data_IF_850714671321
#
_entry.id   IF_850714671321
#
_cell.length_a   1.000
_cell.length_b   1.000
_cell.length_c   1.000
_cell.angle_alpha   90.00
_cell.angle_beta   90.00
_cell.angle_gamma   90.00
#
_symmetry.space_group_name_H-M   'P 1'
#
loop_
_entity.id
_entity.type
_entity.pdbx_description
1 polymer ?
#
# COMPACT_ATOMS: atom_id res chain seq x y z
N UNK A 1 7.76 -10.46 -2.76
CA UNK A 1 6.57 -10.88 -2.07
C UNK A 1 6.54 -12.30 -1.82
N UNK A 2 6.39 -13.00 -0.90
CA UNK A 2 6.07 -14.05 -0.58
C UNK A 2 4.19 -14.24 -0.48
N UNK A 3 3.84 -15.27 -0.97
CA UNK A 3 2.34 -15.45 -0.67
C UNK A 3 1.51 -15.24 0.52
N UNK A 4 2.35 -15.18 1.44
CA UNK A 4 1.85 -14.47 2.84
C UNK A 4 2.17 -13.19 3.46
N UNK A 5 2.58 -12.74 2.23
CA UNK A 5 3.25 -11.46 2.53
C UNK A 5 2.00 -10.44 1.93
N UNK A 6 1.96 -9.19 2.88
CA UNK A 6 0.83 -8.46 3.02
C UNK A 6 1.24 -6.93 2.12
N UNK A 7 0.42 -7.33 0.77
CA UNK A 7 0.40 -5.85 0.30
C UNK A 7 -0.54 -4.75 0.32
N UNK A 8 -0.02 -3.64 0.62
CA UNK A 8 -0.88 -1.95 0.97
C UNK A 8 -0.69 -0.81 -0.12
N UNK A 9 -1.57 -1.14 -0.91
CA UNK A 9 -1.65 -0.31 -2.56
C UNK A 9 -1.77 1.42 -2.56
N UNK A 10 -1.27 1.89 -3.29
CA UNK A 10 -2.23 3.20 -3.30
C UNK A 10 -3.15 3.39 -4.43
N UNK A 11 -3.48 4.11 -5.05
CA UNK A 11 -4.00 4.07 -6.36
C UNK A 11 -3.25 4.14 -8.03
N UNK A 12 -2.24 3.92 -7.71
CA UNK A 12 -1.29 3.53 -8.95
C UNK A 12 -0.47 2.25 -9.33
N UNK A 13 -0.97 0.80 -8.53
CA UNK A 13 -0.62 -0.34 -8.46
C UNK A 13 -0.90 -1.49 -9.40
N UNK A 14 -1.48 -1.25 -10.19
CA UNK A 14 -2.63 -1.56 -10.91
C UNK A 14 -2.07 -3.17 -11.62
N UNK A 15 -0.69 -3.10 -12.02
CA UNK A 15 0.35 -4.14 -12.29
C UNK A 15 0.50 -5.20 -11.03
N UNK A 16 1.05 -4.30 -10.11
CA UNK A 16 0.95 -5.13 -8.62
C UNK A 16 0.22 -5.77 -8.13
N UNK A 17 -1.24 -5.15 -8.26
CA UNK A 17 -3.15 -6.08 -8.15
C UNK A 17 -3.02 -7.18 -8.55
N UNK A 18 -2.36 -7.29 -10.40
CA UNK A 18 -3.11 -8.29 -11.29
C UNK A 18 -1.84 -9.23 -11.00
N UNK A 19 -0.31 -8.57 -10.72
CA UNK A 19 0.34 -9.89 -10.46
C UNK A 19 0.14 -10.81 -8.83
N UNK A 20 -0.48 -9.72 -8.43
CA UNK A 20 -0.75 -10.61 -7.33
C UNK A 20 -2.07 -11.40 -7.21
N UNK A 21 -2.72 -11.28 -8.43
CA UNK A 21 -3.71 -12.01 -9.16
C UNK A 21 -5.24 -11.54 -8.64
N UNK A 22 -5.11 -10.23 -8.57
CA UNK A 22 -6.36 -9.81 -8.71
C UNK A 22 -6.97 -9.00 -10.03
N UNK A 23 -8.12 -9.70 -10.86
CA UNK A 23 -8.90 -10.02 -12.18
C UNK A 23 -8.71 -9.03 -12.62
N UNK A 24 -8.95 -8.90 -13.87
CA UNK A 24 -8.81 -7.39 -14.85
C UNK A 24 -10.24 -6.92 -14.96
N UNK A 25 -11.20 -8.02 -14.36
CA UNK A 25 -12.96 -7.91 -14.29
C UNK A 25 -12.65 -6.39 -13.28
N UNK A 26 -12.14 -7.08 -12.15
CA UNK A 26 -12.48 -6.55 -10.58
C UNK A 26 -11.90 -5.17 -11.03
N UNK A 27 -10.95 -5.03 -11.48
CA UNK A 27 -9.88 -3.84 -12.00
C UNK A 27 -10.72 -2.80 -12.74
N UNK A 28 -11.40 -2.74 -13.95
CA UNK A 28 -12.41 -2.82 -14.78
C UNK A 28 -13.25 -1.77 -13.78
N UNK A 29 -13.97 -2.49 -12.89
CA UNK A 29 -15.61 -3.06 -12.33
C UNK A 29 -15.07 -1.48 -11.33
N UNK A 30 -13.64 -1.65 -10.40
CA UNK A 30 -13.31 -0.58 -9.73
C UNK A 30 -13.55 0.98 -10.49
N UNK A 31 -12.84 0.91 -11.41
CA UNK A 31 -12.26 2.15 -12.16
C UNK A 31 -13.62 2.49 -13.12
N UNK A 32 -14.58 1.44 -13.08
CA UNK A 32 -16.46 1.98 -13.35
C UNK A 32 -17.53 2.33 -12.39
N UNK A 33 -16.68 2.51 -11.33
CA UNK A 33 -17.24 3.08 -9.84
C UNK A 33 -18.28 1.99 -9.43
N UNK A 34 -18.20 0.82 -9.33
CA UNK A 34 -18.40 -0.37 -9.27
C UNK A 34 -17.84 -0.98 -7.70
N UNK A 35 -18.22 -0.71 -6.93
CA UNK A 35 -17.52 -1.03 -5.01
C UNK A 35 -16.49 -2.18 -4.90
N UNK A 36 -17.35 -3.09 -5.69
CA UNK A 36 -17.34 -4.92 -6.03
C UNK A 36 -16.15 -4.87 -6.71
N UNK A 37 -15.24 -4.09 -7.80
CA UNK A 37 -14.26 -4.59 -8.12
C UNK A 37 -13.20 -4.17 -7.08
N UNK A 38 -13.19 -3.45 -6.23
CA UNK A 38 -12.12 -2.80 -5.09
C UNK A 38 -12.53 -4.29 -3.77
N UNK A 39 -13.22 -4.63 -3.93
CA UNK A 39 -12.79 -6.09 -3.05
C UNK A 39 -11.87 -6.98 -2.70
N UNK A 40 -11.61 -7.31 -1.43
CA UNK A 40 -10.53 -8.19 -1.72
C UNK A 40 -11.19 -9.43 -1.13
N UNK A 41 -10.56 -10.43 -2.28
CA UNK A 41 -10.65 -12.16 -1.47
C UNK A 41 -10.26 -12.38 -0.27
N UNK A 42 -11.38 -13.39 -0.03
CA UNK A 42 -10.57 -13.73 1.39
C UNK A 42 -9.73 -15.07 1.43
N UNK A 43 -9.02 -14.38 2.09
CA UNK A 43 -7.95 -15.23 2.62
C UNK A 43 -6.80 -14.43 1.81
N UNK A 44 -6.93 -13.37 1.05
CA UNK A 44 -6.05 -12.81 0.21
C UNK A 44 -5.42 -11.76 1.29
N UNK A 45 -4.02 -11.55 1.62
CA UNK A 45 -2.80 -10.54 2.60
C UNK A 45 -2.87 -9.37 1.63
N UNK A 46 -4.08 -8.76 0.98
CA UNK A 46 -4.17 -7.26 0.38
C UNK A 46 -5.20 -6.43 0.85
N UNK A 47 -4.77 -5.41 0.68
CA UNK A 47 -5.72 -4.11 1.60
C UNK A 47 -6.32 -3.67 0.03
N UNK A 48 -7.67 -3.17 -0.02
CA UNK A 48 -8.04 -2.49 -0.58
C UNK A 48 -7.24 -0.98 -1.47
N UNK A 49 -7.58 -0.34 -2.41
CA UNK A 49 -6.63 0.66 -3.21
C UNK A 49 -7.13 1.82 -1.85
N UNK A 50 -6.09 2.38 -2.14
CA UNK A 50 -6.28 4.11 -0.91
C UNK A 50 -6.27 4.95 -2.40
N UNK A 51 -6.67 5.66 -1.77
CA UNK A 51 -7.14 6.83 -2.63
C UNK A 51 -6.67 8.06 -2.16
N UNK A 52 -7.31 8.36 -0.83
CA UNK A 52 -6.16 9.68 0.27
C UNK A 52 -4.75 9.38 0.02
N UNK A 53 -3.93 10.24 -0.21
CA UNK A 53 -2.33 10.32 -0.77
C UNK A 53 -1.69 10.30 0.90
N UNK A 54 -1.20 9.19 1.30
CA UNK A 54 -0.39 8.70 2.35
C UNK A 54 -1.11 7.82 3.81
N UNK A 55 -1.90 7.81 3.26
CA UNK A 55 -2.81 7.09 4.26
C UNK A 55 -2.39 5.85 4.46
N UNK A 56 -1.89 5.16 3.38
CA UNK A 56 -1.89 3.56 2.95
C UNK A 56 -0.12 3.59 3.82
N UNK A 57 0.31 4.21 4.34
CA UNK A 57 1.39 3.77 5.34
C UNK A 57 1.27 3.35 6.24
N UNK A 58 0.38 4.90 6.81
CA UNK A 58 -0.01 4.12 8.63
C UNK A 58 -1.11 2.95 8.79
N UNK A 59 -1.51 2.34 7.22
CA UNK A 59 -1.95 1.03 7.75
C UNK A 59 -1.00 0.16 7.24
N UNK A 60 -0.14 0.55 6.40
CA UNK A 60 1.36 -1.11 6.43
C UNK A 60 1.88 -0.81 8.15
N UNK A 61 2.27 -0.05 8.48
CA UNK A 61 2.54 -0.49 9.55
C UNK A 61 2.13 -0.66 11.02
N UNK A 62 1.10 -0.76 10.94
CA UNK A 62 -0.18 -1.54 11.62
C UNK A 62 -0.02 -2.01 11.77
N UNK A 63 -0.33 -2.60 10.43
CA UNK A 63 -0.21 -4.17 10.03
C UNK A 63 1.18 -5.28 10.62
N UNK A 64 2.41 -4.65 9.93
CA UNK A 64 3.79 -4.80 10.60
C UNK A 64 4.15 -4.83 12.00
N UNK A 65 3.33 -3.92 12.60
CA UNK A 65 2.91 -4.48 14.14
C UNK A 65 2.53 -5.45 14.40
N UNK A 66 1.44 -5.39 14.13
CA UNK A 66 0.56 -7.19 14.57
C UNK A 66 1.27 -8.49 13.79
N UNK A 67 2.25 -8.19 12.69
CA UNK A 67 2.71 -9.14 12.54
C UNK A 67 3.79 -9.73 13.48
N UNK A 68 4.77 -8.79 13.82
CA UNK A 68 5.39 -8.45 14.93
C UNK A 68 5.09 -9.62 16.02
N UNK A 69 3.69 -8.74 16.67
CA UNK A 69 3.29 -8.89 17.80
C UNK A 69 2.89 -10.53 17.93
N UNK A 70 2.29 -10.63 16.63
CA UNK A 70 2.08 -12.33 16.62
C UNK A 70 3.32 -13.30 16.12
N UNK A 71 4.31 -12.72 16.24
CA UNK A 71 6.11 -13.72 15.87
C UNK A 71 5.50 -14.30 14.67
N UNK A 72 5.15 -13.80 13.24
CA UNK A 72 4.97 -13.99 11.83
C UNK A 72 5.81 -13.96 11.26
N UNK A 73 6.88 -14.41 10.23
CA UNK A 73 7.45 -14.54 9.18
C UNK A 73 6.95 -13.88 7.94
N UNK A 74 6.14 -12.41 8.25
CA UNK A 74 5.67 -11.87 7.01
C UNK A 74 6.37 -10.61 6.73
N UNK A 75 6.03 -9.85 6.33
CA UNK A 75 6.79 -8.03 6.04
C UNK A 75 5.29 -7.94 5.70
N UNK A 76 5.23 -6.32 5.21
CA UNK A 76 4.31 -5.70 4.37
C UNK A 76 4.67 -4.40 4.02
N UNK A 77 4.34 -5.04 2.98
CA UNK A 77 4.82 -3.94 1.27
C UNK A 77 3.79 -2.58 1.36
N UNK A 78 4.29 -1.44 1.02
CA UNK A 78 3.06 -0.23 0.50
C UNK A 78 3.79 0.66 -0.33
N UNK A 79 3.16 1.44 -1.13
CA UNK A 79 3.44 2.32 -2.31
C UNK A 79 3.21 3.19 -1.97
N UNK A 80 3.67 4.40 -2.32
CA UNK A 80 3.64 5.92 -2.24
C UNK A 80 4.42 6.94 -3.39
N UNK A 81 3.88 7.73 -4.06
CA UNK A 81 4.61 8.38 -5.13
C UNK A 81 5.26 9.22 -4.23
N UNK A 82 6.59 10.37 -4.82
CA UNK A 82 7.27 11.61 -4.41
C UNK A 82 6.45 12.61 -3.89
N UNK A 83 5.09 12.99 -4.42
CA UNK A 83 4.06 13.80 -3.75
C UNK A 83 3.58 13.45 -2.85
N UNK A 84 3.39 12.30 -2.24
CA UNK A 84 2.82 11.43 -0.98
C UNK A 84 3.78 11.98 0.60
N UNK A 85 5.39 11.69 -0.01
CA UNK A 85 6.37 12.26 0.83
C UNK A 85 6.42 13.53 1.85
N UNK A 86 5.49 14.16 1.00
CA UNK A 86 5.10 15.69 1.89
C UNK A 86 3.80 15.61 2.98
N UNK A 87 3.17 14.52 2.85
CA UNK A 87 1.89 13.85 3.42
C UNK A 87 2.42 13.36 5.35
N UNK A 88 1.72 14.38 6.22
CA UNK A 88 1.85 13.98 7.67
C UNK A 88 1.89 12.23 8.08
N UNK A 89 1.15 11.85 7.09
CA UNK A 89 0.60 10.12 7.33
C UNK A 89 2.18 9.28 6.85
N UNK A 90 2.69 9.68 5.69
CA UNK A 90 4.05 9.47 5.22
C UNK A 90 5.37 9.49 6.56
N UNK A 91 5.31 10.71 7.43
CA UNK A 91 6.24 10.83 8.13
C UNK A 91 6.01 9.72 9.77
N UNK A 92 4.90 9.94 9.98
CA UNK A 92 4.46 9.41 11.02
C UNK A 92 4.70 7.27 10.67
N UNK A 93 4.15 7.35 9.35
CA UNK A 93 4.37 5.48 9.41
C UNK A 93 5.78 5.69 9.08
N UNK A 94 6.76 5.96 8.57
CA UNK A 94 8.34 6.07 8.76
C UNK A 94 8.66 6.03 10.50
N UNK A 95 8.26 6.86 11.26
CA UNK A 95 8.86 7.13 12.45
C UNK A 95 8.49 5.90 13.38
N UNK A 96 6.83 5.55 13.02
CA UNK A 96 6.56 4.73 13.86
C UNK A 96 7.32 3.11 13.57
N UNK A 97 7.21 3.21 11.99
CA UNK A 97 8.45 1.59 11.40
C UNK A 97 9.57 1.63 12.55
N UNK A 98 10.39 2.63 12.15
CA UNK A 98 11.46 3.35 13.17
C UNK A 98 11.97 2.94 14.42
N UNK A 99 10.86 3.28 15.12
CA UNK A 99 10.60 3.38 16.85
C UNK A 99 10.57 1.74 16.98
N UNK A 100 9.03 1.17 16.33
CA UNK A 100 8.58 0.18 16.91
C UNK A 100 9.56 -1.64 16.01
N UNK A 101 10.07 -0.90 15.20
CA UNK A 101 10.95 -1.79 14.27
C UNK A 101 10.11 -2.88 13.19
N UNK A 102 8.65 -2.26 12.81
CA UNK A 102 7.83 -2.76 12.15
C UNK A 102 8.69 -3.21 10.76
N UNK A 103 7.93 -5.20 10.17
CA UNK A 103 8.23 -5.39 9.69
C UNK A 103 7.69 -4.78 8.23
N UNK A 104 8.12 -3.53 7.59
CA UNK A 104 7.30 -2.70 6.75
C UNK A 104 8.05 -2.28 5.78
N UNK A 105 7.91 -2.54 4.72
CA UNK A 105 8.57 -2.35 3.32
C UNK A 105 8.06 -0.89 2.59
N UNK A 106 8.96 -0.16 2.39
CA UNK A 106 8.10 1.44 1.94
C UNK A 106 8.73 1.59 0.38
N UNK A 107 8.05 1.30 -1.00
CA UNK A 107 8.29 1.55 -1.89
C UNK A 107 8.04 2.91 -2.25
N UNK A 108 8.72 3.96 -2.12
CA UNK A 108 8.74 5.22 -3.18
C UNK A 108 8.86 4.89 -4.81
N UNK A 109 7.70 5.42 -5.47
CA UNK A 109 7.64 5.93 -6.56
C UNK A 109 7.62 7.03 -7.05
N UNK A 110 8.94 7.91 -7.04
CA UNK A 110 9.46 8.78 -7.81
C UNK A 110 9.74 9.13 -8.88
N UNK A 111 8.32 9.40 -9.48
CA UNK A 111 8.31 9.92 -11.23
C UNK A 111 8.54 11.35 -11.46
N UNK A 112 9.05 12.11 -10.46
CA UNK A 112 9.16 13.35 -10.63
C UNK A 112 8.40 14.54 -10.26
N UNK A 113 6.74 13.99 -10.81
CA UNK A 113 6.10 14.77 -10.72
C UNK A 113 4.71 14.38 -9.52
N UNK A 114 4.30 15.42 -9.17
CA UNK A 114 3.12 15.14 -8.33
C UNK A 114 1.66 16.00 -8.96
N UNK A 115 1.11 15.48 -9.70
CA UNK A 115 0.37 15.72 -10.73
C UNK A 115 0.93 16.90 -11.75
N UNK A 116 0.99 18.19 -11.28
CA UNK A 116 1.56 19.27 -11.98
C UNK A 116 2.59 20.05 -11.39
N UNK A 117 3.34 19.46 -10.33
CA UNK A 117 4.10 20.08 -8.98
C UNK A 117 5.29 19.02 -9.61
N UNK A 118 6.40 19.84 -10.42
CA UNK A 118 8.05 19.12 -10.15
C UNK A 118 8.39 19.07 -8.59
N UNK A 119 9.10 18.16 -8.39
CA UNK A 119 10.06 17.76 -7.52
C UNK A 119 10.66 18.88 -6.90
N UNK A 120 11.37 19.94 -7.89
CA UNK A 120 12.36 21.10 -7.75
C UNK A 120 11.64 22.17 -8.95
#
# INVERSE_FOLDING_TARGET
>A
LQAEDWMVPSFREAAAELWRGKSLESFLLYFGGYDEGGAVEAGRNDLPIAIPVGSQTLHAVGLGYGIQYRKRPQVVMTFFGDGATSQGDFHEGLNFAGVYQTPSIFVCQNNHWAISVPRS
#
